data_IF_402196303019
#
_entry.id   IF_402196303019
#
_cell.length_a   1.000
_cell.length_b   1.000
_cell.length_c   1.000
_cell.angle_alpha   90.00
_cell.angle_beta   90.00
_cell.angle_gamma   90.00
#
_symmetry.space_group_name_H-M   'P 1'
#
loop_
_entity.id
_entity.type
_entity.pdbx_description
1 polymer ?
#
# COMPACT_ATOMS: atom_id res chain seq x y z
N UNK A 1 -1.69 2.68 -52.49
CA UNK A 1 -0.71 2.75 -53.43
C UNK A 1 0.15 3.12 -53.43
N UNK A 2 1.18 2.69 -53.48
CA UNK A 2 2.90 2.22 -54.51
C UNK A 2 3.40 1.88 -53.44
N UNK A 3 4.56 0.84 -54.25
CA UNK A 3 4.99 -0.57 -54.44
C UNK A 3 6.22 -0.77 -53.57
N UNK A 4 5.83 -2.64 -53.08
CA UNK A 4 6.46 -3.11 -52.47
C UNK A 4 7.69 -3.80 -53.29
N UNK A 5 9.13 -4.06 -52.65
CA UNK A 5 9.96 -5.40 -53.28
C UNK A 5 11.48 -4.11 -53.21
N UNK A 6 12.82 -4.78 -52.85
CA UNK A 6 12.73 -6.61 -52.66
C UNK A 6 14.14 -6.59 -51.87
N UNK A 7 14.45 -7.84 -51.39
CA UNK A 7 15.76 -8.64 -50.82
C UNK A 7 16.07 -9.86 -51.22
N UNK A 8 16.91 -10.66 -51.40
CA UNK A 8 18.39 -10.49 -50.58
C UNK A 8 19.18 -10.93 -51.65
N UNK A 9 20.21 -11.39 -52.08
CA UNK A 9 21.23 -12.58 -51.21
C UNK A 9 22.24 -11.70 -50.28
N UNK A 10 23.10 -12.66 -48.89
CA UNK A 10 23.45 -14.48 -49.02
C UNK A 10 25.02 -14.59 -49.25
N UNK A 11 25.43 -15.19 -48.47
CA UNK A 11 26.75 -15.45 -48.19
C UNK A 11 27.69 -14.82 -47.11
N UNK A 12 27.67 -15.70 -45.97
CA UNK A 12 28.92 -17.40 -45.61
C UNK A 12 30.34 -16.42 -45.64
N UNK A 13 30.88 -16.86 -44.53
CA UNK A 13 31.37 -17.98 -44.41
C UNK A 13 31.68 -17.80 -42.48
N UNK A 14 32.27 -18.71 -41.60
CA UNK A 14 32.46 -18.82 -40.58
C UNK A 14 33.83 -18.55 -40.02
N UNK A 15 34.43 -18.83 -38.54
CA UNK A 15 35.01 -19.03 -37.63
C UNK A 15 35.16 -18.93 -36.59
N UNK A 16 34.57 -19.98 -35.43
CA UNK A 16 34.96 -20.44 -34.36
C UNK A 16 35.82 -19.95 -33.27
N UNK A 17 35.18 -19.64 -31.89
CA UNK A 17 36.38 -20.49 -30.58
C UNK A 17 35.94 -21.06 -29.75
N UNK A 18 36.24 -22.16 -29.67
CA UNK A 18 35.78 -22.93 -28.58
C UNK A 18 36.54 -24.06 -27.77
N UNK A 19 36.42 -24.23 -26.48
CA UNK A 19 36.61 -25.26 -25.90
C UNK A 19 38.33 -26.07 -26.18
N UNK A 20 38.72 -26.57 -24.88
CA UNK A 20 40.11 -27.50 -24.13
C UNK A 20 39.41 -27.69 -22.69
N UNK A 21 38.91 -28.80 -22.36
CA UNK A 21 39.40 -30.09 -22.94
C UNK A 21 40.23 -30.28 -21.79
N UNK A 22 39.89 -31.43 -20.35
CA UNK A 22 40.65 -32.86 -20.38
C UNK A 22 39.46 -33.25 -19.55
N UNK A 23 39.28 -34.80 -19.96
CA UNK A 23 38.77 -35.33 -19.11
C UNK A 23 39.55 -36.88 -18.67
N UNK A 24 38.53 -37.83 -17.83
CA UNK A 24 39.61 -38.92 -17.81
C UNK A 24 38.15 -39.86 -17.46
N UNK A 25 38.43 -40.98 -17.80
CA UNK A 25 36.94 -41.74 -17.74
C UNK A 25 36.71 -43.35 -17.15
N UNK A 26 35.87 -43.96 -17.51
CA UNK A 26 36.02 -45.67 -17.24
C UNK A 26 36.06 -45.42 -15.47
N UNK A 27 34.59 -47.02 -15.11
CA UNK A 27 34.08 -47.43 -16.14
C UNK A 27 32.64 -48.85 -15.81
N UNK A 28 31.56 -48.78 -16.09
CA UNK A 28 30.63 -50.00 -16.53
C UNK A 28 30.79 -50.93 -15.10
N UNK A 29 29.51 -51.32 -14.75
CA UNK A 29 29.34 -52.62 -13.72
C UNK A 29 27.95 -52.60 -13.24
N UNK A 30 26.91 -53.46 -13.58
CA UNK A 30 25.77 -53.50 -13.90
C UNK A 30 25.72 -55.07 -12.31
N UNK A 31 24.63 -55.28 -11.62
CA UNK A 31 25.07 -56.48 -10.85
C UNK A 31 23.48 -56.36 -9.46
N UNK A 32 22.27 -57.11 -9.63
CA UNK A 32 21.80 -57.40 -8.78
C UNK A 32 21.77 -57.97 -7.50
N UNK A 33 21.17 -57.68 -5.97
CA UNK A 33 21.59 -58.56 -5.04
C UNK A 33 20.84 -57.64 -3.91
N UNK A 34 19.78 -58.70 -3.41
CA UNK A 34 19.08 -57.95 -2.30
C UNK A 34 19.71 -58.56 -0.66
N UNK A 35 20.20 -57.95 0.05
CA UNK A 35 20.02 -57.81 1.76
C UNK A 35 20.07 -57.01 2.78
N UNK A 36 19.19 -56.86 3.29
CA UNK A 36 19.32 -56.03 4.99
C UNK A 36 20.44 -56.70 5.64
N UNK A 37 21.24 -55.99 6.41
CA UNK A 37 20.67 -56.15 8.06
C UNK A 37 21.01 -55.06 8.83
N UNK A 38 20.48 -55.23 10.08
CA UNK A 38 20.37 -53.96 10.81
C UNK A 38 21.78 -54.20 11.84
N UNK A 39 22.42 -53.22 12.44
CA UNK A 39 22.91 -52.78 13.39
C UNK A 39 23.25 -51.12 13.65
N UNK A 40 22.71 -51.31 14.69
CA UNK A 40 22.87 -49.81 15.61
C UNK A 40 24.01 -50.00 15.75
N UNK A 41 24.76 -48.41 15.65
CA UNK A 41 26.18 -47.68 16.50
C UNK A 41 25.70 -46.55 17.12
N UNK A 42 25.80 -46.37 18.06
CA UNK A 42 25.36 -45.51 19.07
C UNK A 42 25.94 -43.69 18.61
N UNK A 43 25.84 -43.24 19.01
CA UNK A 43 26.59 -41.54 18.84
C UNK A 43 26.88 -41.42 20.51
N UNK A 44 28.18 -41.99 20.68
CA UNK A 44 28.95 -41.57 21.94
C UNK A 44 28.63 -40.16 22.73
N UNK A 45 27.76 -39.95 23.50
CA UNK A 45 27.74 -38.98 24.72
C UNK A 45 28.96 -38.68 25.57
N UNK A 46 29.57 -38.48 25.08
CA UNK A 46 31.53 -38.23 25.75
C UNK A 46 30.61 -37.36 26.59
N UNK A 47 30.36 -37.25 27.86
CA UNK A 47 30.01 -36.04 29.06
C UNK A 47 31.58 -36.02 30.10
N UNK A 48 31.61 -34.52 29.76
CA UNK A 48 32.82 -33.42 30.76
C UNK A 48 32.79 -32.56 30.62
N UNK A 49 32.43 -31.90 31.69
CA UNK A 49 32.59 -30.31 31.69
C UNK A 49 30.87 -29.79 31.55
N UNK A 50 30.23 -29.64 32.29
CA UNK A 50 28.97 -29.37 33.05
C UNK A 50 29.60 -28.27 33.86
N UNK A 51 28.75 -27.00 33.23
CA UNK A 51 29.49 -25.26 33.62
C UNK A 51 28.50 -24.72 34.06
N UNK A 52 27.18 -25.36 34.44
CA UNK A 52 26.53 -24.46 35.06
C UNK A 52 25.84 -23.47 36.37
N UNK A 53 26.94 -22.65 35.88
CA UNK A 53 27.84 -21.63 37.15
C UNK A 53 28.06 -20.61 36.17
N UNK A 54 27.31 -19.59 35.94
CA UNK A 54 27.21 -18.43 35.03
C UNK A 54 25.79 -17.72 34.77
N UNK A 55 24.80 -17.71 35.76
CA UNK A 55 23.98 -17.26 35.36
C UNK A 55 23.79 -15.99 36.17
N UNK A 56 24.12 -15.32 37.17
CA UNK A 56 24.76 -14.31 37.63
C UNK A 56 26.34 -13.47 37.51
N UNK A 57 26.49 -13.79 36.28
CA UNK A 57 28.15 -13.11 35.95
C UNK A 57 27.64 -12.01 35.99
N UNK A 58 28.28 -10.82 36.07
CA UNK A 58 28.55 -9.58 36.04
C UNK A 58 28.83 -9.01 34.84
N UNK A 59 28.78 -7.99 34.17
CA UNK A 59 28.74 -7.37 33.29
C UNK A 59 30.90 -7.12 33.25
N UNK A 60 31.67 -6.85 33.96
CA UNK A 60 33.05 -6.79 34.56
C UNK A 60 33.20 -8.00 34.22
N UNK A 61 32.91 -9.62 34.82
CA UNK A 61 33.69 -10.87 34.22
C UNK A 61 33.14 -11.48 33.06
N UNK A 62 31.95 -10.68 32.34
CA UNK A 62 31.60 -11.12 30.70
C UNK A 62 32.30 -10.10 30.16
N UNK A 63 33.24 -8.91 30.28
CA UNK A 63 33.93 -8.52 29.73
C UNK A 63 35.25 -8.74 29.57
N UNK A 64 35.71 -9.44 31.00
CA UNK A 64 37.13 -10.55 30.76
C UNK A 64 36.66 -11.31 30.58
N UNK A 65 35.62 -12.51 29.95
CA UNK A 65 35.60 -13.68 29.66
C UNK A 65 35.63 -13.40 27.56
N UNK A 66 35.27 -11.87 27.27
CA UNK A 66 35.33 -11.84 26.05
C UNK A 66 37.09 -11.14 25.51
N UNK A 67 37.68 -11.02 26.48
CA UNK A 67 38.71 -10.67 26.21
C UNK A 67 39.91 -11.77 26.90
N UNK A 68 39.86 -12.83 27.69
CA UNK A 68 40.23 -14.18 27.63
C UNK A 68 39.97 -14.89 25.83
N UNK A 69 38.37 -14.88 25.46
CA UNK A 69 38.29 -15.75 24.58
C UNK A 69 39.17 -14.89 23.43
N UNK A 70 39.04 -13.42 22.80
CA UNK A 70 39.61 -12.76 22.32
C UNK A 70 41.25 -13.27 22.13
N UNK A 71 41.78 -13.55 22.88
CA UNK A 71 43.61 -14.21 23.06
C UNK A 71 42.97 -15.10 22.19
N UNK A 72 42.45 -16.82 22.68
CA UNK A 72 42.64 -17.86 22.10
C UNK A 72 41.99 -17.50 20.56
N UNK A 73 41.45 -16.82 20.67
CA UNK A 73 40.92 -16.20 19.21
C UNK A 73 42.17 -16.07 18.27
N UNK A 74 43.14 -15.43 18.55
CA UNK A 74 44.71 -15.07 18.16
C UNK A 74 45.45 -16.16 17.83
N UNK A 75 45.27 -16.80 19.29
CA UNK A 75 46.52 -17.72 19.46
C UNK A 75 46.47 -19.35 18.94
N UNK A 76 45.07 -19.41 18.29
CA UNK A 76 44.88 -20.54 17.80
C UNK A 76 44.66 -20.51 15.93
N UNK A 77 45.48 -22.01 15.33
CA UNK A 77 45.47 -21.84 14.54
C UNK A 77 44.61 -21.21 13.29
N UNK A 78 45.24 -20.80 12.33
CA UNK A 78 44.02 -20.43 11.20
C UNK A 78 43.25 -21.51 10.26
N UNK A 79 41.90 -20.87 10.20
CA UNK A 79 40.82 -22.14 9.75
C UNK A 79 40.35 -23.16 10.50
N UNK A 80 41.37 -23.37 11.73
CA UNK A 80 40.93 -24.71 12.93
C UNK A 80 39.17 -24.28 13.31
N UNK A 81 38.58 -26.19 13.46
CA UNK A 81 37.74 -25.50 13.65
C UNK A 81 37.38 -25.39 15.38
N UNK A 82 38.54 -25.57 15.75
CA UNK A 82 38.71 -25.39 17.34
C UNK A 82 38.47 -23.36 17.16
N UNK A 83 39.34 -22.92 16.34
CA UNK A 83 38.93 -21.31 16.40
C UNK A 83 37.69 -20.90 15.42
N UNK A 84 36.73 -21.98 15.00
CA UNK A 84 35.46 -21.63 14.51
C UNK A 84 34.59 -21.60 15.88
N UNK A 85 34.97 -22.59 16.80
CA UNK A 85 34.15 -22.53 18.02
C UNK A 85 34.28 -21.21 18.93
N UNK A 86 35.93 -20.96 19.53
CA UNK A 86 35.87 -19.82 19.86
C UNK A 86 35.23 -18.49 19.14
N UNK A 87 35.39 -18.70 18.01
CA UNK A 87 34.72 -17.44 17.17
C UNK A 87 33.23 -17.43 17.63
N UNK A 88 32.31 -18.64 17.95
CA UNK A 88 30.97 -18.41 18.07
C UNK A 88 31.11 -18.14 19.26
N UNK A 89 31.71 -18.59 20.34
CA UNK A 89 31.68 -18.38 21.94
C UNK A 89 32.13 -16.63 21.96
N UNK A 90 33.08 -16.27 21.58
CA UNK A 90 33.13 -15.00 21.33
C UNK A 90 32.31 -14.06 20.90
N UNK A 91 31.54 -14.07 20.30
CA UNK A 91 30.21 -13.52 19.59
C UNK A 91 29.35 -13.62 20.85
N UNK A 92 28.77 -15.18 21.33
CA UNK A 92 27.81 -15.36 22.68
C UNK A 92 28.01 -14.62 23.84
N UNK A 93 29.30 -14.39 24.24
CA UNK A 93 29.63 -13.70 25.48
C UNK A 93 29.78 -11.98 24.80
N UNK A 94 29.94 -11.57 23.78
CA UNK A 94 29.63 -10.41 23.33
C UNK A 94 28.21 -9.84 23.53
N UNK A 95 26.96 -11.10 23.05
CA UNK A 95 25.75 -11.10 22.95
C UNK A 95 25.28 -10.60 24.47
N UNK A 96 25.89 -11.51 25.39
CA UNK A 96 25.79 -11.27 26.65
C UNK A 96 26.06 -10.11 27.57
N UNK A 97 27.01 -9.48 27.44
CA UNK A 97 27.73 -8.31 28.02
C UNK A 97 26.59 -7.17 26.98
N UNK A 98 26.03 -7.23 26.36
CA UNK A 98 25.02 -6.01 25.39
C UNK A 98 23.60 -6.47 26.23
N UNK A 99 23.62 -7.98 26.92
CA UNK A 99 21.82 -8.14 27.53
C UNK A 99 22.23 -6.96 28.37
N UNK A 100 23.14 -7.38 29.37
CA UNK A 100 23.39 -6.97 30.68
C UNK A 100 23.28 -5.21 30.65
N UNK A 101 24.17 -4.68 29.61
CA UNK A 101 24.13 -3.06 29.63
C UNK A 101 22.46 -2.66 29.21
N UNK A 102 21.70 -3.43 28.30
CA UNK A 102 20.72 -3.03 27.72
C UNK A 102 20.17 -3.11 28.82
N UNK A 103 19.93 -3.95 30.14
CA UNK A 103 19.16 -4.45 30.94
C UNK A 103 19.31 -3.44 31.89
N UNK A 104 20.54 -2.60 32.26
CA UNK A 104 21.07 -1.62 33.32
C UNK A 104 20.73 -0.34 32.54
N UNK A 105 20.21 0.11 31.76
CA UNK A 105 20.10 1.56 30.71
C UNK A 105 18.36 1.76 30.57
N UNK A 106 17.30 1.31 31.51
CA UNK A 106 16.34 1.57 30.73
C UNK A 106 15.84 2.49 30.80
N UNK A 107 16.14 3.99 30.66
CA UNK A 107 16.37 5.35 29.84
C UNK A 107 17.02 5.18 28.39
N UNK A 108 17.27 3.70 28.29
CA UNK A 108 17.42 3.75 26.33
C UNK A 108 16.04 3.47 25.95
N UNK A 109 15.13 3.14 26.53
CA UNK A 109 13.93 2.06 25.86
C UNK A 109 12.73 3.35 25.09
N UNK A 110 13.06 4.84 26.17
CA UNK A 110 11.47 5.36 25.54
C UNK A 110 11.55 6.18 23.95
N UNK A 111 10.20 6.59 24.03
CA UNK A 111 9.90 6.78 22.90
C UNK A 111 10.58 8.00 22.63
N UNK A 112 11.00 8.52 21.51
CA UNK A 112 11.52 9.87 21.71
C UNK A 112 10.94 10.29 20.30
N UNK A 113 10.37 12.29 20.27
CA UNK A 113 10.21 12.58 19.47
C UNK A 113 11.21 13.65 19.33
N UNK A 114 11.48 13.57 17.78
CA UNK A 114 12.28 14.41 17.05
C UNK A 114 12.13 14.55 15.68
N UNK A 115 11.82 16.12 15.52
CA UNK A 115 11.18 16.81 14.35
C UNK A 115 9.98 15.77 13.72
N UNK A 116 9.07 15.82 14.69
CA UNK A 116 7.79 14.91 14.19
C UNK A 116 7.96 13.60 13.92
N UNK A 117 9.12 12.81 14.25
CA UNK A 117 9.14 11.43 14.39
C UNK A 117 8.73 10.74 15.90
N UNK A 118 7.91 10.01 15.98
CA UNK A 118 8.03 9.28 16.80
C UNK A 118 8.64 8.38 16.71
N UNK A 119 10.05 8.10 17.58
CA UNK A 119 10.87 7.44 17.78
C UNK A 119 11.00 6.05 18.77
N UNK A 120 10.47 5.11 17.78
CA UNK A 120 10.37 3.91 19.32
C UNK A 120 11.53 2.84 19.21
N UNK A 121 12.34 2.37 19.84
CA UNK A 121 13.28 1.93 20.12
C UNK A 121 13.10 -0.03 19.59
N UNK A 122 13.69 -0.52 18.36
CA UNK A 122 13.67 -1.87 18.27
C UNK A 122 14.28 -2.91 19.09
N UNK A 123 13.33 -3.42 19.79
CA UNK A 123 14.06 -4.20 20.99
C UNK A 123 14.44 -5.64 20.11
N UNK A 124 14.03 -6.12 19.08
CA UNK A 124 13.93 -7.73 19.24
C UNK A 124 14.04 -7.97 17.17
N UNK A 125 14.47 -8.73 17.48
CA UNK A 125 14.40 -9.49 16.20
C UNK A 125 13.46 -8.97 14.84
N UNK A 126 13.75 -8.56 13.33
CA UNK A 126 12.50 -8.49 12.60
C UNK A 126 13.43 -9.40 11.65
N UNK A 127 12.45 -10.28 11.19
CA UNK A 127 12.69 -11.73 10.54
C UNK A 127 12.25 -11.04 8.57
N UNK A 128 12.68 -9.75 8.53
CA UNK A 128 12.96 -9.22 7.18
C UNK A 128 14.39 -10.06 6.41
N UNK A 129 13.54 -10.58 5.81
CA UNK A 129 14.82 -10.89 4.45
C UNK A 129 15.37 -10.03 3.58
N UNK A 130 15.58 -8.97 3.61
CA UNK A 130 16.00 -7.88 3.29
C UNK A 130 16.82 -6.86 4.78
N UNK A 131 18.14 -6.58 4.54
CA UNK A 131 19.02 -6.11 5.21
C UNK A 131 18.16 -4.18 5.27
N UNK A 132 17.87 -3.60 6.51
CA UNK A 132 17.95 -2.57 6.91
C UNK A 132 18.97 -1.72 7.36
N UNK A 133 18.53 -0.71 6.20
CA UNK A 133 19.04 0.38 6.58
C UNK A 133 19.30 1.73 6.92
N UNK A 134 20.16 2.82 7.40
CA UNK A 134 19.50 4.14 8.40
C UNK A 134 19.58 5.04 7.06
N UNK A 135 18.45 5.49 7.06
CA UNK A 135 18.23 6.60 6.59
C UNK A 135 18.52 7.97 6.61
N UNK A 136 19.59 8.53 7.62
CA UNK A 136 20.67 9.49 7.93
C UNK A 136 21.68 8.71 7.64
N UNK A 137 22.20 8.01 7.43
CA UNK A 137 23.83 8.04 7.14
C UNK A 137 24.09 7.14 6.15
N UNK A 138 22.76 6.42 5.51
CA UNK A 138 22.76 5.29 4.35
C UNK A 138 23.93 3.79 4.70
N UNK A 139 24.34 3.96 6.12
CA UNK A 139 24.88 2.42 6.38
C UNK A 139 23.97 1.44 6.71
N UNK A 140 24.14 0.19 6.65
CA UNK A 140 23.20 -0.80 7.15
C UNK A 140 23.10 -0.70 8.93
N UNK A 141 22.22 -1.27 9.23
CA UNK A 141 21.91 -1.63 10.73
C UNK A 141 21.83 -3.15 10.71
N UNK A 142 22.55 -2.90 11.41
CA UNK A 142 23.33 -4.61 12.21
C UNK A 142 22.36 -5.43 13.13
N UNK A 143 20.68 -5.59 12.91
CA UNK A 143 19.26 -5.70 13.73
C UNK A 143 19.88 -6.88 14.68
N UNK A 144 20.76 -7.50 14.27
CA UNK A 144 20.79 -8.59 15.43
C UNK A 144 22.28 -8.32 16.30
N UNK A 145 22.98 -7.07 16.35
CA UNK A 145 24.29 -6.38 16.78
C UNK A 145 24.13 -5.09 17.39
N UNK A 146 22.95 -4.24 17.50
CA UNK A 146 22.61 -2.95 17.35
C UNK A 146 21.48 -2.41 17.21
N UNK A 147 21.16 -1.96 19.06
CA UNK A 147 20.17 -0.80 18.91
C UNK A 147 20.26 0.20 18.29
N UNK A 148 18.40 0.49 17.81
CA UNK A 148 18.25 1.18 16.76
C UNK A 148 17.18 1.98 16.56
N UNK A 149 16.48 2.73 16.12
CA UNK A 149 14.89 3.36 16.38
C UNK A 149 14.03 3.13 15.15
N UNK A 150 13.44 3.26 14.82
CA UNK A 150 12.07 3.50 13.62
C UNK A 150 11.13 4.04 14.38
N UNK A 151 10.86 5.36 13.46
CA UNK A 151 9.89 6.20 13.45
C UNK A 151 8.53 5.41 13.50
N UNK A 152 7.55 5.52 13.87
CA UNK A 152 5.98 4.63 13.97
C UNK A 152 5.24 5.20 12.53
N UNK A 153 5.25 6.25 12.30
CA UNK A 153 4.62 6.79 11.68
C UNK A 153 4.61 6.95 10.01
N UNK A 154 6.24 7.24 9.52
CA UNK A 154 6.88 7.39 8.65
C UNK A 154 7.85 5.94 8.08
N UNK A 155 8.50 5.46 9.09
CA UNK A 155 9.13 3.87 9.15
C UNK A 155 10.28 4.51 8.99
N UNK A 156 10.73 5.39 8.87
CA UNK A 156 12.20 6.45 9.02
C UNK A 156 13.22 5.68 10.29
N UNK A 157 14.42 4.54 9.78
CA UNK A 157 15.28 3.62 10.44
C UNK A 157 16.19 3.97 10.51
N UNK A 158 17.08 4.73 11.71
CA UNK A 158 18.06 5.12 12.11
C UNK A 158 18.89 4.16 13.20
N UNK A 159 20.14 4.45 13.00
CA UNK A 159 21.27 3.67 14.45
C UNK A 159 20.87 4.53 15.76
N UNK A 160 21.23 4.81 16.77
CA UNK A 160 21.08 5.16 18.27
C UNK A 160 21.84 6.46 18.24
N UNK A 161 23.32 6.08 17.55
CA UNK A 161 24.03 7.38 17.20
C UNK A 161 23.99 8.33 16.27
N UNK A 162 23.14 8.04 15.41
CA UNK A 162 22.70 8.67 14.35
C UNK A 162 21.14 9.59 14.80
N UNK A 163 20.56 9.07 15.82
CA UNK A 163 19.10 9.85 16.17
C UNK A 163 19.39 11.40 16.59
N UNK A 164 20.37 11.67 17.04
CA UNK A 164 20.44 12.98 17.43
C UNK A 164 21.14 13.84 16.18
N UNK A 165 21.54 13.73 15.18
CA UNK A 165 21.64 13.41 13.90
C UNK A 165 20.40 13.74 12.70
N UNK A 166 19.54 13.57 13.18
CA UNK A 166 18.13 13.05 12.08
C UNK A 166 17.75 14.73 11.45
N UNK A 167 18.09 15.02 10.35
CA UNK A 167 17.90 16.30 9.53
C UNK A 167 16.31 16.33 8.81
N UNK A 168 15.62 15.39 8.54
CA UNK A 168 14.76 15.04 7.94
C UNK A 168 13.63 15.11 8.90
N UNK A 169 12.31 15.70 8.62
CA UNK A 169 11.17 16.29 9.14
C UNK A 169 10.65 14.94 8.86
N UNK A 170 9.54 14.39 9.87
CA UNK A 170 8.95 13.39 9.98
C UNK A 170 7.46 13.70 8.85
N UNK A 171 7.66 12.42 8.01
CA UNK A 171 6.56 12.64 6.32
C UNK A 171 5.55 12.38 6.92
N UNK A 172 5.06 11.71 8.06
CA UNK A 172 3.77 11.65 7.94
C UNK A 172 3.40 13.23 8.79
N UNK A 173 4.28 14.24 9.15
CA UNK A 173 3.51 15.55 9.60
C UNK A 173 3.60 16.27 8.77
N UNK A 174 4.91 16.28 7.71
CA UNK A 174 4.41 17.57 6.02
C UNK A 174 3.43 16.93 5.68
N UNK A 175 3.00 15.84 5.27
CA UNK A 175 1.60 15.07 4.68
C UNK A 175 0.42 15.64 5.50
N UNK A 176 0.46 16.23 6.83
CA UNK A 176 -0.69 16.52 7.35
C UNK A 176 -0.61 17.77 7.53
N UNK A 177 0.72 18.69 7.30
CA UNK A 177 0.59 19.95 7.19
C UNK A 177 0.74 20.92 6.29
N UNK A 178 0.70 19.66 5.43
CA UNK A 178 0.83 20.71 3.55
C UNK A 178 -0.44 20.85 3.09
N UNK A 179 -1.63 21.01 3.98
CA UNK A 179 -3.09 20.72 3.36
C UNK A 179 -3.40 18.91 3.69
N UNK A 180 -3.03 18.58 4.54
CA UNK A 180 -3.38 16.89 4.80
C UNK A 180 -2.97 16.37 3.09
N UNK A 181 -3.22 14.87 3.40
CA UNK A 181 -2.40 13.82 2.85
C UNK A 181 -2.87 13.90 1.67
N UNK A 182 -2.27 14.65 0.41
CA UNK A 182 -2.36 15.37 -0.63
C UNK A 182 -1.02 15.00 -1.83
N UNK A 183 -1.25 14.87 -3.07
CA UNK A 183 -0.19 14.71 -3.88
C UNK A 183 0.11 15.56 -4.65
N UNK A 184 1.57 15.97 -5.21
CA UNK A 184 1.89 17.41 -5.85
C UNK A 184 1.04 17.00 -6.79
N UNK A 185 0.21 18.17 -7.84
CA UNK A 185 -0.59 17.71 -8.85
C UNK A 185 -0.07 17.79 -9.52
N UNK A 186 1.27 18.74 -9.95
CA UNK A 186 1.82 18.80 -11.10
C UNK A 186 3.35 18.70 -10.99
N UNK A 187 3.85 18.59 -12.09
CA UNK A 187 5.03 17.75 -12.56
C UNK A 187 6.06 18.60 -12.24
N UNK A 188 7.15 18.64 -11.29
CA UNK A 188 7.94 19.43 -10.79
C UNK A 188 9.05 19.70 -11.69
N UNK A 189 9.39 20.43 -12.52
CA UNK A 189 10.16 20.70 -13.26
C UNK A 189 11.73 20.98 -12.60
N UNK A 190 12.75 20.52 -13.23
CA UNK A 190 14.02 20.56 -12.90
C UNK A 190 14.40 21.98 -12.41
N UNK A 191 15.33 22.30 -11.34
CA UNK A 191 15.91 23.19 -10.34
C UNK A 191 17.20 22.92 -10.63
N UNK A 192 17.97 23.53 -11.78
CA UNK A 192 18.95 23.29 -11.77
C UNK A 192 20.06 23.49 -10.25
N UNK A 193 21.10 22.71 -9.76
CA UNK A 193 21.68 22.43 -8.98
C UNK A 193 22.55 23.81 -8.34
N UNK A 194 22.37 25.09 -8.89
CA UNK A 194 22.64 26.26 -8.38
C UNK A 194 22.01 27.10 -7.82
N UNK A 195 20.14 27.06 -7.97
CA UNK A 195 19.35 27.62 -7.42
C UNK A 195 19.52 27.06 -5.60
N UNK A 196 19.81 25.62 -5.86
CA UNK A 196 19.99 25.40 -4.16
C UNK A 196 21.28 25.61 -3.57
N UNK A 197 22.04 26.44 -3.91
CA UNK A 197 23.91 27.20 -3.53
C UNK A 197 24.11 25.96 -3.80
N UNK A 198 24.61 24.63 -4.89
CA UNK A 198 25.44 23.35 -4.77
C UNK A 198 25.44 22.57 -3.22
N UNK A 199 24.23 22.71 -2.79
CA UNK A 199 23.82 21.84 -1.23
C UNK A 199 22.80 21.47 -1.60
N UNK A 200 22.87 19.70 -1.07
CA UNK A 200 21.62 19.08 -0.89
C UNK A 200 20.45 19.52 0.05
N UNK A 201 19.22 19.38 -0.88
CA UNK A 201 18.19 19.57 -0.45
C UNK A 201 17.44 19.51 0.22
N UNK A 202 18.27 17.79 0.97
CA UNK A 202 17.55 17.69 2.26
C UNK A 202 18.82 17.49 3.55
N UNK A 203 20.22 17.41 3.90
CA UNK A 203 20.89 17.49 4.79
C UNK A 203 22.12 18.86 4.38
N UNK A 204 22.00 19.79 3.45
CA UNK A 204 22.33 21.18 3.27
C UNK A 204 23.98 20.90 2.78
N UNK A 205 24.53 19.70 2.68
CA UNK A 205 25.88 19.31 2.42
C UNK A 205 26.29 19.96 1.59
N UNK A 206 27.38 20.44 1.21
CA UNK A 206 28.11 20.91 -0.16
C UNK A 206 27.91 19.61 -1.31
N UNK A 207 27.58 20.09 -2.27
CA UNK A 207 27.74 19.03 -3.54
C UNK A 207 29.01 19.39 -4.17
N UNK A 208 30.27 18.70 -4.27
CA UNK A 208 31.25 19.55 -5.18
C UNK A 208 31.11 18.11 -5.93
N UNK A 209 31.82 18.42 -7.75
CA UNK A 209 32.46 18.17 -8.28
C UNK A 209 33.41 17.27 -8.48
N UNK A 210 34.34 17.62 -7.61
CA UNK A 210 35.99 17.16 -7.14
C UNK A 210 36.46 16.11 -7.63
N UNK A 211 35.19 14.70 -7.15
CA UNK A 211 35.34 13.57 -7.72
C UNK A 211 33.98 12.90 -8.64
N UNK A 212 34.06 12.15 -9.49
CA UNK A 212 33.23 11.74 -10.44
C UNK A 212 32.46 10.65 -9.45
N UNK A 213 32.72 9.80 -8.18
CA UNK A 213 32.05 9.37 -7.74
C UNK A 213 31.08 9.84 -7.06
N UNK A 214 30.83 11.06 -6.50
CA UNK A 214 29.90 11.75 -5.71
C UNK A 214 29.37 12.93 -6.71
N UNK A 215 28.05 12.29 -7.53
CA UNK A 215 27.68 12.51 -8.26
C UNK A 215 25.83 13.15 -7.93
N UNK A 216 25.73 14.95 -8.25
CA UNK A 216 23.77 14.81 -7.54
C UNK A 216 23.02 14.07 -7.98
N UNK A 217 22.35 13.59 -7.58
CA UNK A 217 20.77 12.76 -8.07
C UNK A 217 19.30 13.50 -7.88
N UNK A 218 19.27 13.86 -8.94
CA UNK A 218 18.15 14.26 -9.08
C UNK A 218 16.48 13.94 -8.51
N UNK A 219 15.79 14.27 -8.22
CA UNK A 219 14.58 13.15 -7.52
C UNK A 219 13.34 14.26 -8.04
N UNK A 220 13.01 13.23 -9.05
CA UNK A 220 11.37 13.47 -10.33
C UNK A 220 10.31 14.14 -9.45
N UNK A 221 10.29 13.74 -7.92
CA UNK A 221 8.83 13.91 -7.17
C UNK A 221 9.02 15.23 -6.94
N UNK A 222 10.41 16.23 -6.61
CA UNK A 222 10.54 17.03 -5.95
C UNK A 222 11.22 18.17 -7.18
N UNK A 223 11.74 18.19 -8.22
CA UNK A 223 12.63 19.04 -9.11
C UNK A 223 14.14 19.42 -8.75
N UNK A 224 14.60 18.43 -6.87
CA UNK A 224 15.89 18.84 -6.76
C UNK A 224 16.47 18.12 -6.23
N UNK A 225 17.72 18.75 -6.47
CA UNK A 225 19.27 17.79 -6.37
C UNK A 225 19.72 17.18 -4.76
N UNK A 226 19.95 15.85 -4.78
CA UNK A 226 20.58 15.51 -3.25
C UNK A 226 21.22 14.84 -3.44
N UNK A 227 22.07 14.61 -2.07
CA UNK A 227 23.73 13.70 -2.33
C UNK A 227 23.12 12.48 -1.81
N UNK A 228 24.00 11.41 -2.42
CA UNK A 228 23.64 9.89 -2.44
C UNK A 228 23.04 9.24 -1.22
N UNK A 229 23.64 10.01 0.09
CA UNK A 229 23.02 9.50 1.25
C UNK A 229 21.27 9.81 1.54
N UNK A 230 20.93 11.23 1.14
CA UNK A 230 19.99 10.97 0.91
C UNK A 230 18.34 10.92 -0.10
N UNK A 231 19.94 9.75 -1.14
CA UNK A 231 18.86 9.67 -2.11
C UNK A 231 19.59 8.34 -2.98
N UNK A 232 18.60 6.91 -2.64
CA UNK A 232 19.68 5.98 -2.84
C UNK A 232 19.02 5.27 -4.39
N UNK A 233 18.65 6.04 -5.01
CA UNK A 233 17.87 5.80 -6.74
C UNK A 233 17.10 4.91 -6.50
N UNK A 234 16.01 4.97 -5.05
CA UNK A 234 14.69 4.12 -5.21
C UNK A 234 13.78 4.57 -6.39
N UNK A 235 13.33 3.82 -7.15
CA UNK A 235 12.35 4.23 -8.31
C UNK A 235 11.03 4.05 -7.52
N UNK A 236 10.44 5.15 -8.23
CA UNK A 236 8.78 4.99 -7.50
C UNK A 236 7.87 5.43 -8.41
N UNK A 237 6.27 5.37 -8.71
CA UNK A 237 5.66 5.67 -9.56
C UNK A 237 4.57 7.38 -9.19
N UNK A 238 5.18 8.20 -10.15
CA UNK A 238 5.27 9.66 -9.59
C UNK A 238 3.49 10.15 -9.96
N UNK A 239 2.69 10.64 -8.69
CA UNK A 239 0.96 10.76 -8.84
C UNK A 239 1.05 11.80 -9.96
N UNK A 240 1.85 13.20 -10.11
CA UNK A 240 1.61 14.04 -10.80
C UNK A 240 1.85 13.62 -12.63
N UNK A 241 2.67 12.61 -12.90
CA UNK A 241 2.51 11.44 -13.75
C UNK A 241 1.82 11.30 -14.61
N UNK A 242 1.21 10.26 -13.73
CA UNK A 242 -0.05 9.21 -13.70
C UNK A 242 -1.27 9.99 -13.58
N UNK A 243 -1.62 11.71 -12.62
CA UNK A 243 -3.08 12.03 -12.97
C UNK A 243 -2.76 12.86 -14.44
N UNK A 244 -1.79 13.45 -14.69
CA UNK A 244 -1.47 14.21 -16.18
C UNK A 244 -1.45 13.05 -17.38
N UNK A 245 -0.51 12.22 -17.45
CA UNK A 245 -0.18 11.83 -18.58
C UNK A 245 -0.71 10.25 -18.39
N UNK A 246 -1.09 9.57 -17.54
CA UNK A 246 -1.23 8.25 -17.14
C UNK A 246 -0.16 7.29 -17.42
N UNK A 247 0.72 7.86 -16.92
CA UNK A 247 2.26 7.70 -17.24
C UNK A 247 2.82 6.74 -15.54
N UNK A 248 2.77 5.69 -15.48
CA UNK A 248 3.05 5.18 -14.09
C UNK A 248 4.35 4.55 -13.84
N UNK A 249 5.17 5.08 -14.83
CA UNK A 249 6.56 3.99 -15.33
C UNK A 249 7.71 4.79 -14.54
N UNK A 250 7.89 4.16 -13.35
CA UNK A 250 8.70 4.32 -12.14
C UNK A 250 10.04 5.74 -12.65
N UNK A 251 9.97 6.50 -11.29
CA UNK A 251 11.34 7.47 -11.57
C UNK A 251 11.69 7.71 -10.29
N UNK A 252 13.49 8.18 -10.34
CA UNK A 252 14.14 7.84 -9.31
C UNK A 252 13.74 8.90 -8.02
N UNK A 253 13.76 8.72 -7.41
CA UNK A 253 13.34 10.16 -6.02
C UNK A 253 14.15 9.64 -5.17
N UNK A 254 13.85 10.97 -4.19
CA UNK A 254 14.80 10.90 -2.62
C UNK A 254 14.11 10.22 -1.68
N UNK A 255 14.67 10.56 -0.61
CA UNK A 255 13.81 8.84 0.47
C UNK A 255 13.16 9.52 1.09
N UNK A 256 13.23 11.02 1.58
CA UNK A 256 11.68 11.79 1.57
C UNK A 256 10.30 11.51 1.44
N UNK A 257 11.06 11.18 -0.67
CA UNK A 257 9.98 10.94 -1.27
C UNK A 257 8.95 9.86 -1.34
N UNK A 258 9.97 8.55 -1.34
CA UNK A 258 9.83 7.34 -1.30
C UNK A 258 9.12 6.90 -0.03
N UNK A 259 9.52 7.79 1.10
CA UNK A 259 9.10 7.93 2.22
C UNK A 259 6.97 8.42 2.22
N UNK A 260 6.74 9.49 1.58
CA UNK A 260 5.71 10.17 1.11
C UNK A 260 5.08 9.12 0.44
N UNK A 261 5.25 8.73 -1.03
CA UNK A 261 4.77 8.21 -2.14
C UNK A 261 4.12 6.74 -0.70
N UNK A 262 5.09 6.11 -0.52
CA UNK A 262 4.75 4.90 -0.10
C UNK A 262 3.27 4.70 1.28
N UNK A 263 3.57 6.27 2.03
CA UNK A 263 2.41 6.54 2.91
C UNK A 263 1.18 7.13 2.42
N UNK A 264 1.50 7.48 1.50
CA UNK A 264 -0.05 7.49 0.31
C UNK A 264 -0.31 6.53 -0.65
N UNK A 265 0.16 6.07 -1.11
CA UNK A 265 -0.11 5.04 -2.21
C UNK A 265 -1.58 4.19 -1.97
N UNK A 266 -1.76 3.84 -0.75
CA UNK A 266 -3.09 3.10 -0.57
C UNK A 266 -4.40 4.45 -0.72
N UNK A 267 -4.08 5.76 -0.09
CA UNK A 267 -4.65 6.54 -0.04
C UNK A 267 -6.28 7.01 -0.60
N UNK A 268 -7.47 7.01 -0.45
CA UNK A 268 -8.14 7.61 -1.60
C UNK A 268 -8.45 8.51 -1.90
N UNK A 269 -7.51 9.54 -1.76
CA UNK A 269 -7.54 11.23 -1.55
C UNK A 269 -7.76 12.04 -3.21
N UNK A 270 -7.45 11.16 -4.04
CA UNK A 270 -7.53 11.75 -5.76
C UNK A 270 -9.11 12.17 -6.01
N UNK A 271 -9.47 13.54 -6.01
CA UNK A 271 -10.73 13.27 -7.01
C UNK A 271 -10.74 13.23 -8.35
N UNK A 272 -10.12 12.33 -9.03
CA UNK A 272 -9.51 11.96 -10.16
C UNK A 272 -10.14 12.79 -11.67
N UNK A 273 -11.49 13.00 -11.27
CA UNK A 273 -12.61 14.11 -12.26
C UNK A 273 -12.37 15.33 -12.12
N UNK A 274 -12.29 15.85 -11.25
CA UNK A 274 -12.03 17.17 -11.21
C UNK A 274 -10.20 17.68 -11.33
N UNK A 275 -9.55 16.74 -10.92
CA UNK A 275 -8.03 16.80 -11.59
C UNK A 275 -7.67 17.03 -12.79
N UNK A 276 -8.24 15.77 -13.73
CA UNK A 276 -7.86 15.64 -14.74
C UNK A 276 -9.46 14.85 -15.24
N UNK A 277 -10.42 15.61 -16.24
CA UNK A 277 -11.42 15.12 -16.78
C UNK A 277 -11.66 14.24 -17.74
N UNK A 278 -10.70 14.84 -18.79
CA UNK A 278 -10.17 14.46 -19.80
C UNK A 278 -9.35 12.28 -19.83
N UNK A 279 -9.07 12.20 -18.36
CA UNK A 279 -8.62 10.29 -18.51
C UNK A 279 -10.22 9.81 -18.58
N UNK A 280 -11.42 10.28 -17.94
CA UNK A 280 -12.33 9.67 -18.11
C UNK A 280 -12.77 8.97 -19.63
N UNK A 281 -12.04 10.25 -20.74
CA UNK A 281 -12.50 10.00 -22.02
C UNK A 281 -11.60 9.52 -22.73
N UNK A 282 -10.39 9.16 -22.04
CA UNK A 282 -8.95 8.77 -22.89
C UNK A 282 -8.65 7.43 -22.48
N UNK A 283 -9.46 7.23 -21.39
CA UNK A 283 -9.12 5.34 -20.76
C UNK A 283 -10.50 5.00 -20.32
N UNK A 284 -11.17 3.92 -21.14
CA UNK A 284 -12.40 3.97 -21.27
C UNK A 284 -12.50 3.13 -20.46
N UNK A 285 -11.27 2.36 -19.56
CA UNK A 285 -11.88 1.23 -18.43
C UNK A 285 -12.08 2.16 -16.79
N UNK A 286 -11.29 3.54 -16.67
CA UNK A 286 -11.81 4.79 -15.89
C UNK A 286 -13.18 4.70 -15.61
N UNK A 287 -13.92 4.93 -16.56
CA UNK A 287 -15.29 5.21 -17.25
C UNK A 287 -16.03 3.93 -17.04
N UNK A 288 -15.45 2.72 -16.90
CA UNK A 288 -16.32 1.39 -16.84
C UNK A 288 -16.49 1.97 -15.21
N UNK A 289 -15.16 1.64 -14.82
CA UNK A 289 -15.05 1.25 -13.01
C UNK A 289 -15.84 2.70 -12.16
N UNK A 290 -15.68 3.62 -13.01
CA UNK A 290 -16.90 4.49 -12.04
C UNK A 290 -18.01 4.39 -11.84
N UNK A 291 -18.62 3.73 -13.11
CA UNK A 291 -20.12 3.39 -13.26
C UNK A 291 -20.41 1.76 -12.26
N UNK A 292 -19.30 1.32 -13.08
CA UNK A 292 -19.57 -0.28 -11.09
C UNK A 292 -19.36 0.69 -10.31
N UNK A 293 -18.60 1.40 -9.79
CA UNK A 293 -18.71 2.07 -8.28
C UNK A 293 -19.94 3.05 -7.72
N UNK A 294 -20.78 3.72 -8.70
CA UNK A 294 -22.26 4.11 -9.08
C UNK A 294 -22.65 3.33 -8.73
N UNK A 295 -23.11 1.75 -9.72
CA UNK A 295 -23.76 1.05 -9.07
C UNK A 295 -23.56 -0.19 -8.00
N UNK A 296 -22.83 -0.21 -7.49
CA UNK A 296 -22.59 -0.73 -6.36
C UNK A 296 -23.04 0.64 -4.99
N UNK A 297 -22.68 1.43 -5.29
CA UNK A 297 -22.75 2.39 -4.33
C UNK A 297 -24.79 2.69 -4.50
N UNK A 298 -25.09 1.66 -5.06
CA UNK A 298 -26.54 1.64 -5.16
C UNK A 298 -27.16 0.43 -4.86
N UNK A 299 -26.37 -1.21 -4.68
CA UNK A 299 -26.84 -2.04 -4.15
C UNK A 299 -26.24 -2.18 -2.78
N UNK A 300 -25.43 -1.46 -2.00
CA UNK A 300 -25.07 -1.05 -0.70
C UNK A 300 -25.85 -0.99 -0.16
N UNK A 301 -27.07 0.44 -0.25
CA UNK A 301 -28.11 0.58 0.22
C UNK A 301 -29.49 -0.86 0.39
N UNK A 302 -29.09 -1.65 -0.22
CA UNK A 302 -29.80 -2.76 -0.31
C UNK A 302 -29.87 -4.00 0.89
N UNK A 303 -28.06 -4.35 0.82
CA UNK A 303 -27.43 -4.78 1.47
C UNK A 303 -26.95 -4.65 3.16
N UNK A 304 -27.03 -2.86 3.12
CA UNK A 304 -26.76 -2.45 4.47
C UNK A 304 -28.16 -2.65 5.33
N UNK A 305 -29.49 -3.06 4.73
CA UNK A 305 -30.93 -3.35 5.02
C UNK A 305 -30.91 -4.49 5.27
N UNK A 306 -30.59 -5.64 4.42
CA UNK A 306 -30.83 -7.05 4.65
C UNK A 306 -29.92 -7.86 5.60
N UNK A 307 -30.13 -8.71 6.32
CA UNK A 307 -29.67 -9.84 7.43
C UNK A 307 -29.22 -10.76 6.73
N UNK A 308 -29.22 -11.53 6.04
CA UNK A 308 -28.58 -12.12 5.03
C UNK A 308 -27.26 -11.66 4.59
N UNK A 309 -27.42 -10.73 3.98
CA UNK A 309 -26.51 -10.07 3.46
C UNK A 309 -25.51 -9.13 4.67
N UNK A 310 -25.64 -9.37 5.79
CA UNK A 310 -25.14 -8.58 7.09
C UNK A 310 -24.63 -10.09 7.90
N UNK A 311 -24.95 -11.09 7.99
CA UNK A 311 -24.32 -12.19 8.38
C UNK A 311 -23.31 -12.94 7.13
N UNK A 312 -23.39 -12.92 6.10
CA UNK A 312 -22.41 -12.98 4.98
C UNK A 312 -21.70 -12.00 4.67
N UNK A 313 -21.89 -10.62 5.83
CA UNK A 313 -20.81 -9.94 5.78
C UNK A 313 -20.73 -8.54 4.24
N UNK A 314 -21.44 -9.04 3.49
CA UNK A 314 -21.51 -8.21 2.17
C UNK A 314 -21.81 -6.61 2.63
N UNK A 315 -21.28 -5.58 2.31
CA UNK A 315 -20.27 -5.92 1.00
C UNK A 315 -18.76 -5.70 1.38
N UNK A 316 -18.30 -5.68 2.81
CA UNK A 316 -16.93 -5.28 2.65
C UNK A 316 -15.96 -6.64 3.38
N UNK A 317 -16.75 -7.80 3.15
CA UNK A 317 -15.85 -8.89 2.97
C UNK A 317 -15.70 -9.21 1.70
N UNK A 318 -15.81 -8.77 0.98
CA UNK A 318 -15.53 -9.20 -0.61
C UNK A 318 -14.05 -9.16 -1.21
N UNK A 319 -13.29 -8.69 0.21
CA UNK A 319 -11.49 -8.93 -0.81
C UNK A 319 -11.25 -6.97 -1.52
N UNK A 320 -12.18 -6.60 -1.65
CA UNK A 320 -12.00 -5.63 -2.47
C UNK A 320 -12.01 -4.14 -1.29
N UNK A 321 -10.93 -3.21 -1.68
CA UNK A 321 -10.95 -1.85 -1.08
C UNK A 321 -12.37 -1.09 -0.54
N UNK A 322 -12.40 -0.82 0.73
CA UNK A 322 -13.35 -0.34 1.30
C UNK A 322 -14.25 1.12 0.69
N UNK A 323 -13.02 2.24 0.27
CA UNK A 323 -13.50 2.88 -0.68
C UNK A 323 -13.83 3.02 -1.96
N UNK A 324 -13.68 1.78 -2.53
CA UNK A 324 -14.31 1.21 -4.27
C UNK A 324 -16.04 1.63 -3.57
N UNK A 325 -16.34 0.71 -2.71
CA UNK A 325 -17.70 0.79 -2.30
C UNK A 325 -18.39 1.90 -1.86
N UNK A 326 -17.59 3.03 -0.71
CA UNK A 326 -18.46 3.92 -0.28
C UNK A 326 -18.17 4.92 -1.42
N UNK A 327 -17.26 5.35 -1.90
CA UNK A 327 -17.30 6.67 -3.05
C UNK A 327 -16.90 6.60 -4.67
N UNK A 328 -17.26 6.91 -5.32
CA UNK A 328 -17.10 6.75 -6.73
C UNK A 328 -15.72 7.45 -7.14
N UNK A 329 -15.75 8.79 -6.71
CA UNK A 329 -15.51 9.86 -6.99
C UNK A 329 -13.72 9.80 -7.24
N UNK A 330 -13.54 9.69 -5.80
CA UNK A 330 -11.98 9.47 -4.92
C UNK A 330 -11.32 8.04 -5.81
N UNK A 331 -10.25 8.12 -5.87
CA UNK A 331 -9.08 7.27 -5.94
C UNK A 331 -8.06 7.61 -5.05
N UNK A 332 -7.08 6.19 -4.92
CA UNK A 332 -5.87 6.16 -4.74
C UNK A 332 -4.78 5.95 -5.47
N UNK A 333 -3.48 6.23 -5.34
CA UNK A 333 -2.59 6.03 -6.64
C UNK A 333 -2.80 4.48 -6.85
N UNK A 334 -2.55 3.51 -5.69
CA UNK A 334 -2.07 1.91 -6.37
C UNK A 334 -3.46 1.65 -6.92
N UNK A 335 -4.54 1.95 -6.87
CA UNK A 335 -5.98 1.72 -7.72
C UNK A 335 -5.52 2.36 -9.53
N UNK A 336 -5.25 3.10 -9.96
CA UNK A 336 -4.97 3.53 -10.86
C UNK A 336 -3.28 2.59 -11.49
N UNK A 337 -2.70 2.59 -10.73
CA UNK A 337 -1.86 0.78 -11.18
C UNK A 337 -2.19 -0.30 -11.02
N UNK A 338 -3.46 -0.66 -10.19
CA UNK A 338 -4.01 -2.17 -10.44
C UNK A 338 -4.81 -1.76 -11.32
N UNK A 339 -5.27 -0.37 -12.09
CA UNK A 339 -6.00 -0.63 -13.03
C UNK A 339 -5.32 -0.82 -14.25
N UNK A 340 -4.84 -0.06 -14.47
CA UNK A 340 -3.44 -0.10 -15.70
C UNK A 340 -3.13 -2.11 -15.79
N UNK A 341 -2.86 -2.72 -14.51
CA UNK A 341 -2.58 -3.98 -14.80
C UNK A 341 -3.81 -5.04 -14.66
N UNK A 342 -5.26 -4.24 -14.62
CA UNK A 342 -6.41 -4.67 -14.94
C UNK A 342 -6.44 -5.59 -14.10
N UNK A 343 -5.68 -5.89 -12.68
CA UNK A 343 -6.24 -5.82 -11.26
C UNK A 343 -7.38 -5.47 -10.91
N UNK A 344 -7.97 -4.02 -10.93
CA UNK A 344 -8.39 -3.71 -10.50
C UNK A 344 -9.81 -3.87 -10.96
N UNK A 345 -10.16 -4.26 -12.54
CA UNK A 345 -10.81 -4.81 -12.67
C UNK A 345 -11.76 -6.08 -12.62
N UNK A 346 -11.04 -6.82 -12.32
CA UNK A 346 -11.52 -8.19 -11.53
C UNK A 346 -11.88 -8.15 -10.38
N UNK A 347 -11.09 -7.47 -9.33
CA UNK A 347 -11.55 -7.62 -8.20
C UNK A 347 -13.09 -6.45 -8.36
N UNK A 348 -13.18 -5.64 -8.94
CA UNK A 348 -14.47 -4.49 -9.16
C UNK A 348 -15.84 -5.79 -9.85
N UNK A 349 -15.25 -6.34 -10.83
CA UNK A 349 -16.34 -7.87 -11.38
C UNK A 349 -16.31 -8.68 -10.14
N UNK A 350 -15.66 -9.49 -9.24
CA UNK A 350 -16.14 -10.23 -8.65
C UNK A 350 -17.20 -9.68 -7.10
N UNK A 351 -16.51 -8.96 -6.67
CA UNK A 351 -17.52 -8.18 -6.06
C UNK A 351 -19.15 -7.17 -6.27
N UNK A 352 -18.93 -6.82 -7.75
CA UNK A 352 -20.12 -6.47 -8.54
C UNK A 352 -20.95 -7.64 -8.77
N UNK A 353 -20.46 -8.84 -9.30
CA UNK A 353 -21.17 -10.50 -9.27
C UNK A 353 -21.92 -10.69 -7.85
N UNK A 354 -21.20 -10.62 -6.85
CA UNK A 354 -21.25 -11.16 -5.90
C UNK A 354 -22.79 -10.43 -5.33
N UNK A 355 -22.59 -8.81 -5.34
CA UNK A 355 -23.37 -7.95 -4.23
C UNK A 355 -24.91 -8.20 -5.47
N UNK A 356 -25.05 -8.06 -7.16
CA UNK A 356 -25.97 -7.99 -8.06
C UNK A 356 -26.55 -9.61 -7.36
N UNK A 357 -25.92 -11.02 -7.59
CA UNK A 357 -26.59 -12.13 -7.49
C UNK A 357 -27.22 -12.18 -6.03
N UNK A 358 -26.20 -11.61 -5.36
CA UNK A 358 -26.86 -12.01 -3.64
C UNK A 358 -28.42 -10.87 -3.92
N UNK A 359 -28.41 -9.73 -4.39
CA UNK A 359 -29.90 -8.58 -4.27
C UNK A 359 -31.09 -9.62 -5.57
N UNK A 360 -30.57 -9.86 -6.67
CA UNK A 360 -31.32 -10.50 -8.06
C UNK A 360 -31.95 -11.46 -7.84
N UNK A 361 -31.27 -12.71 -7.74
CA UNK A 361 -31.24 -14.03 -7.42
C UNK A 361 -31.11 -14.73 -6.29
N UNK A 362 -30.43 -14.94 -5.15
CA UNK A 362 -30.30 -15.45 -4.02
C UNK A 362 -31.01 -15.40 -2.83
N UNK A 363 -31.40 -13.93 -2.39
CA UNK A 363 -31.74 -13.29 -1.22
C UNK A 363 -33.55 -12.95 -1.77
N UNK A 364 -34.18 -13.35 -1.22
CA UNK A 364 -35.94 -12.92 -1.44
C UNK A 364 -36.02 -11.51 -0.69
N UNK A 365 -35.01 -11.53 0.42
CA UNK A 365 -35.57 -10.18 1.62
C UNK A 365 -35.09 -8.53 0.79
N UNK A 366 -33.91 -9.07 -0.60
CA UNK A 366 -33.62 -7.68 -0.99
C UNK A 366 -34.39 -7.80 -2.86
N UNK A 367 -34.88 -9.14 -3.44
CA UNK A 367 -35.66 -9.10 -4.37
C UNK A 367 -37.12 -8.55 -3.96
N UNK A 368 -37.70 -8.62 -2.96
CA UNK A 368 -38.87 -7.85 -2.75
C UNK A 368 -38.60 -6.51 -2.32
N UNK A 369 -37.77 -5.88 -1.87
CA UNK A 369 -37.26 -4.32 -2.40
C UNK A 369 -36.72 -3.68 -3.79
N UNK A 370 -36.74 -4.48 -4.73
CA UNK A 370 -36.97 -4.40 -6.00
C UNK A 370 -38.08 -3.21 -6.69
N UNK A 371 -38.04 -2.84 -7.50
CA UNK A 371 -39.33 -1.62 -7.90
C UNK A 371 -40.17 -2.14 -9.12
N UNK A 372 -41.06 -2.11 -9.11
CA UNK A 372 -42.25 -2.16 -10.10
C UNK A 372 -42.61 -0.99 -11.44
N UNK A 373 -42.60 -0.82 -12.66
CA UNK A 373 -42.53 0.74 -12.84
C UNK A 373 -43.80 0.72 -13.51
N UNK A 374 -44.77 1.40 -12.20
CA UNK A 374 -46.01 2.28 -12.35
C UNK A 374 -46.90 3.05 -13.19
N UNK A 375 -46.04 3.04 -14.45
CA UNK A 375 -46.14 3.51 -16.22
C UNK A 375 -46.69 2.48 -16.91
N UNK A 376 -46.04 1.12 -17.31
CA UNK A 376 -46.82 0.00 -17.77
C UNK A 376 -47.11 -1.19 -17.85
N UNK A 377 -47.17 -1.03 -16.23
CA UNK A 377 -48.02 -2.02 -15.55
C UNK A 377 -47.87 -3.91 -15.82
N UNK A 378 -46.11 -3.66 -15.78
CA UNK A 378 -45.78 -4.55 -16.08
C UNK A 378 -45.01 -5.33 -14.81
N UNK A 379 -44.89 -6.63 -14.24
CA UNK A 379 -44.55 -7.43 -13.10
C UNK A 379 -42.93 -7.86 -13.42
N UNK A 380 -42.74 -7.02 -13.98
CA UNK A 380 -40.99 -7.42 -14.07
C UNK A 380 -40.32 -6.27 -13.03
N UNK A 381 -39.45 -7.00 -12.25
CA UNK A 381 -38.43 -6.68 -10.73
C UNK A 381 -37.53 -5.80 -11.59
N UNK A 382 -37.30 -4.06 -11.57
CA UNK A 382 -36.34 -3.09 -12.01
C UNK A 382 -35.68 -2.81 -10.63
N UNK A 383 -34.25 -2.91 -11.00
CA UNK A 383 -33.56 -1.94 -10.27
C UNK A 383 -32.70 -0.82 -10.55
N UNK A 384 -32.39 -0.06 -9.14
CA UNK A 384 -31.95 1.81 -9.80
C UNK A 384 -30.72 1.70 -10.75
N UNK A 385 -29.66 0.79 -10.79
CA UNK A 385 -28.90 0.33 -11.83
C UNK A 385 -29.38 -0.32 -13.02
N UNK A 386 -30.39 -0.69 -13.10
CA UNK A 386 -30.14 -0.89 -14.46
C UNK A 386 -29.85 -0.32 -15.57
N UNK A 387 -29.75 -0.53 -16.79
CA UNK A 387 -29.62 0.27 -17.88
C UNK A 387 -30.87 1.01 -18.40
N UNK A 388 -31.46 -0.13 -18.44
CA UNK A 388 -33.32 0.23 -18.90
C UNK A 388 -33.77 1.20 -17.68
N UNK A 389 -33.31 1.35 -16.98
CA UNK A 389 -34.13 2.23 -15.51
C UNK A 389 -34.06 3.52 -15.48
N UNK A 390 -34.41 4.39 -14.42
CA UNK A 390 -34.10 5.53 -14.19
C UNK A 390 -34.90 6.17 -12.97
N UNK A 391 -34.21 6.72 -12.30
CA UNK A 391 -34.46 6.92 -10.51
C UNK A 391 -34.90 8.22 -11.12
N UNK A 392 -35.91 8.61 -10.24
CA UNK A 392 -37.24 10.64 -9.81
C UNK A 392 -36.25 10.18 -8.48
N UNK A 393 -35.57 11.72 -9.19
CA UNK A 393 -34.52 12.73 -8.09
C UNK A 393 -35.60 13.18 -6.88
N UNK A 394 -37.04 13.03 -6.96
CA UNK A 394 -37.97 13.65 -6.26
C UNK A 394 -38.76 12.71 -4.87
N UNK A 395 -38.24 11.52 -5.52
CA UNK A 395 -39.03 10.82 -4.83
C UNK A 395 -38.21 9.14 -4.65
N UNK A 396 -37.87 8.95 -5.36
CA UNK A 396 -36.82 7.84 -5.66
C UNK A 396 -37.66 6.64 -6.05
N UNK A 397 -38.47 6.89 -6.93
CA UNK A 397 -39.74 5.69 -7.58
C UNK A 397 -38.77 5.42 -8.84
N UNK A 398 -38.65 3.89 -9.03
CA UNK A 398 -37.65 3.72 -10.56
C UNK A 398 -38.35 3.43 -11.30
N UNK A 399 -38.26 3.98 -12.76
CA UNK A 399 -39.02 3.56 -13.61
C UNK A 399 -38.32 3.16 -15.17
N UNK A 400 -39.07 2.43 -15.54
CA UNK A 400 -38.27 2.06 -17.11
C UNK A 400 -37.66 3.29 -17.97
N UNK A 401 -36.65 3.68 -18.29
CA UNK A 401 -36.61 4.78 -19.03
C UNK A 401 -37.45 5.62 -20.16
N UNK A 402 -37.64 4.22 -20.93
CA UNK A 402 -38.56 3.79 -22.36
C UNK A 402 -39.66 4.90 -21.64
N UNK A 403 -40.56 4.48 -20.39
CA UNK A 403 -41.65 4.81 -19.95
C UNK A 403 -41.73 6.28 -19.38
N UNK A 404 -40.37 6.48 -18.89
CA UNK A 404 -39.96 7.95 -18.57
C UNK A 404 -39.80 8.75 -19.42
N UNK A 405 -39.79 8.69 -20.71
CA UNK A 405 -39.74 9.38 -21.41
C UNK A 405 -40.55 9.71 -22.65
N UNK A 406 -41.95 8.22 -22.44
CA UNK A 406 -43.12 8.18 -23.01
C UNK A 406 -44.28 9.43 -22.05
N UNK A 407 -43.72 9.41 -20.54
CA UNK A 407 -44.33 10.28 -19.52
C UNK A 407 -43.56 11.86 -19.91
N UNK A 408 -43.23 12.27 -20.08
CA UNK A 408 -42.51 13.33 -20.83
C UNK A 408 -41.92 13.98 -19.25
N UNK A 409 -41.09 12.61 -18.83
CA UNK A 409 -40.71 13.19 -17.28
C UNK A 409 -41.22 13.50 -15.83
N UNK A 410 -42.65 13.45 -15.89
CA UNK A 410 -43.18 13.60 -14.93
C UNK A 410 -43.54 12.21 -14.34
N UNK A 411 -43.43 12.14 -12.86
CA UNK A 411 -43.31 11.04 -11.93
C UNK A 411 -44.71 11.19 -11.74
N UNK A 412 -45.53 10.12 -11.79
CA UNK A 412 -46.72 9.58 -10.88
C UNK A 412 -46.98 10.15 -9.88
N UNK A 413 -45.96 9.06 -9.23
CA UNK A 413 -45.61 9.41 -7.84
C UNK A 413 -46.03 10.17 -7.17
N UNK A 414 -44.79 11.98 -7.62
CA UNK A 414 -44.96 12.80 -7.47
C UNK A 414 -45.93 13.58 -7.54
N UNK A 415 -46.26 13.08 -8.82
CA UNK A 415 -47.99 14.03 -8.88
C UNK A 415 -49.01 13.74 -8.19
N UNK A 416 -49.15 12.40 -7.47
CA UNK A 416 -49.77 11.99 -6.57
C UNK A 416 -49.63 12.55 -5.13
N UNK A 417 -48.27 12.90 -4.93
CA UNK A 417 -47.76 13.03 -3.51
C UNK A 417 -48.05 14.55 -3.26
N UNK A 418 -48.16 15.27 -4.68
CA UNK A 418 -48.42 16.91 -4.49
C UNK A 418 -50.16 17.62 -4.44
N UNK A 419 -50.66 16.06 -5.46
CA UNK A 419 -52.76 16.33 -5.13
C UNK A 419 -52.62 16.48 -3.94
N UNK A 420 -52.01 15.29 -2.95
CA UNK A 420 -52.33 14.80 -1.40
C UNK A 420 -52.33 16.34 -0.70
N UNK A 421 -51.04 16.52 -0.86
CA UNK A 421 -49.86 18.01 0.07
C UNK A 421 -51.24 19.13 -0.33
N UNK A 422 -51.29 19.18 -1.54
CA UNK A 422 -52.44 20.54 -1.99
C UNK A 422 -53.81 20.08 -1.28
N UNK A 423 -54.62 18.86 -0.84
CA UNK A 423 -55.64 18.76 -0.47
C UNK A 423 -55.53 18.95 1.03
N UNK A 424 -54.53 18.56 1.53
CA UNK A 424 -54.34 18.52 3.01
C UNK A 424 -54.11 19.94 3.58
N UNK A 425 -53.19 20.62 2.47
CA UNK A 425 -53.26 22.33 2.98
C UNK A 425 -54.98 23.19 2.83
N UNK A 426 -55.16 22.84 2.36
CA UNK A 426 -56.83 23.53 2.06
C UNK A 426 -57.83 22.70 3.22
N UNK A 427 -57.60 21.88 3.27
CA UNK A 427 -58.41 21.17 4.62
C UNK A 427 -57.21 21.79 6.09
N UNK A 428 -56.51 22.88 6.18
CA UNK A 428 -56.19 23.50 6.91
C UNK A 428 -56.72 24.89 7.30
N UNK A 429 -56.86 25.73 5.88
CA UNK A 429 -57.78 26.48 5.75
C UNK A 429 -58.78 26.83 5.84
N UNK A 430 -59.31 25.94 5.20
CA UNK A 430 -60.48 25.90 5.61
C UNK A 430 -61.55 25.77 6.86
N UNK A 431 -60.91 25.32 7.85
CA UNK A 431 -60.42 24.83 9.26
C UNK A 431 -60.17 26.20 10.63
N UNK A 432 -59.62 27.56 9.33
CA UNK A 432 -58.90 28.59 10.24
C UNK A 432 -60.41 29.81 10.49
N UNK A 433 -60.82 29.59 9.15
CA UNK A 433 -61.95 30.68 8.84
C UNK A 433 -63.45 30.43 9.08
N UNK A 434 -63.53 29.39 10.11
CA UNK A 434 -65.37 28.96 10.68
C UNK A 434 -65.31 29.08 12.27
N UNK A 435 -63.66 29.89 12.57
CA UNK A 435 -63.69 30.10 14.50
C UNK A 435 -64.09 32.06 14.46
N UNK A 436 -64.49 32.26 13.68
CA UNK A 436 -64.47 33.91 13.43
C UNK A 436 -66.11 34.57 13.23
N UNK A 437 -66.71 34.08 13.79
CA UNK A 437 -68.35 34.74 13.69
C UNK A 437 -69.46 34.28 14.32
N UNK A 438 -69.24 34.81 15.82
CA UNK A 438 -70.06 34.26 17.17
C UNK A 438 -70.01 35.03 18.58
N UNK A 439 -69.44 36.48 17.75
CA UNK A 439 -69.41 37.24 19.30
C UNK A 439 -70.05 38.80 19.26
N UNK A 440 -71.16 39.20 18.65
CA UNK A 440 -71.27 40.23 18.62
C UNK A 440 -73.42 40.40 19.19
N UNK A 441 -73.76 39.90 20.49
CA UNK A 441 -74.82 40.55 20.72
C UNK A 441 -74.95 39.98 22.41
N UNK A 442 -75.67 40.23 22.94
CA UNK A 442 -76.28 41.69 22.63
C UNK A 442 -75.87 42.61 24.43
N UNK A 443 -76.56 44.12 24.63
CA UNK A 443 -76.28 45.02 25.57
C UNK A 443 -77.25 45.11 26.67
#
# INVERSE_FOLDING_TARGET
MVDIKSNPPIGENDSHYESRIRANSFGRGSGTGTSTPSSSSEYMTGGAGDSSDNKDASEEDLQEMVRKCKLMVLESAECSDERKWLVRRLIELRLRVQELRETSDENLFETRVILGHHFVPQKYYITTSSPVYCDHCSGAIWTMLQSWYMCNDCKFSCHWKCLNNVCRVCVHVVASEAGGYTHTKDICPEQGLSKQGYRCAECKVRITFKSAWIEPRLCDYSGLYYCQRCHWNTAMVIPARVIRNWDMEPRLVSRAAVQLLMLLEDRSVLPLEELNPKLFTLVPDLSLVKRMREEMQMMKKYLVLCVEACTQGLPWKIGLRTHMIENSGNYSIKDLIDLQSGILLDELRTAYDTMHAHITQQCELCKARGHLCEICGNDEIIYPWDASSVICQQCSAVHHRVCWAKRNHCCPRCARLQKRRALQGQTMQDGEDCDTDDTAKDS
#
